data_IF_432157546198
#
_entry.id   IF_432157546198
#
_cell.length_a   1.000
_cell.length_b   1.000
_cell.length_c   1.000
_cell.angle_alpha   90.00
_cell.angle_beta   90.00
_cell.angle_gamma   90.00
#
_symmetry.space_group_name_H-M   'P 1'
#
loop_
_entity.id
_entity.type
_entity.pdbx_description
1 polymer ?
#
# COMPACT_ATOMS: atom_id res chain seq x y z
N UNK A 1 2.95 -10.95 -13.17
CA UNK A 1 1.79 -10.64 -12.14
C UNK A 1 2.68 -10.73 -10.83
N UNK A 2 2.66 -9.63 -10.13
CA UNK A 2 3.04 -9.86 -8.44
C UNK A 2 1.92 -10.92 -8.04
N UNK A 3 1.89 -12.73 -7.79
CA UNK A 3 1.09 -13.42 -6.87
C UNK A 3 1.15 -12.80 -5.66
N UNK A 4 0.01 -11.79 -4.97
CA UNK A 4 0.34 -11.81 -3.83
C UNK A 4 -0.73 -12.79 -3.03
N UNK A 5 -0.14 -13.29 -1.67
CA UNK A 5 -1.19 -14.66 -1.58
C UNK A 5 -2.29 -13.80 -1.02
N UNK A 6 -3.20 -14.78 -0.85
CA UNK A 6 -4.47 -14.41 -0.72
C UNK A 6 -5.09 -13.66 0.62
N UNK A 7 -3.93 -13.91 1.60
CA UNK A 7 -4.28 -13.14 3.26
C UNK A 7 -3.55 -11.54 2.72
N UNK A 8 -2.96 -11.22 1.57
CA UNK A 8 -2.36 -10.22 1.34
C UNK A 8 -3.86 -9.54 0.30
N UNK A 9 -4.36 -10.43 -0.51
CA UNK A 9 -5.40 -9.74 -1.81
C UNK A 9 -6.80 -9.35 -0.73
N UNK A 10 -7.11 -10.09 0.36
CA UNK A 10 -8.01 -9.61 1.38
C UNK A 10 -8.12 -8.19 1.92
N UNK A 11 -7.01 -7.51 1.85
CA UNK A 11 -6.72 -6.45 2.64
C UNK A 11 -6.50 -5.73 1.51
N UNK A 12 -6.18 -5.92 0.09
CA UNK A 12 -6.12 -4.64 -1.02
C UNK A 12 -7.58 -4.11 -1.25
N UNK A 13 -7.27 -2.51 -0.75
CA UNK A 13 -8.89 -1.92 -1.06
C UNK A 13 -8.48 -0.73 -2.34
N UNK A 14 -9.02 -0.19 -2.92
CA UNK A 14 -9.26 1.06 -4.15
C UNK A 14 -8.65 2.03 -3.42
N UNK A 15 -7.78 2.19 -3.97
CA UNK A 15 -6.69 3.25 -3.16
C UNK A 15 -5.82 3.14 -2.25
N UNK A 16 -5.52 1.92 -1.87
CA UNK A 16 -4.21 1.45 -1.63
C UNK A 16 -3.50 0.94 -2.36
N UNK A 17 -1.94 1.35 -1.91
CA UNK A 17 -0.72 -0.06 -2.30
C UNK A 17 -0.26 -0.79 -1.41
N UNK A 18 -0.12 -1.66 -2.10
CA UNK A 18 0.51 -3.26 -1.48
C UNK A 18 2.16 -3.47 -1.98
N UNK A 19 3.08 -3.04 -1.31
CA UNK A 19 4.44 -2.83 -1.43
C UNK A 19 4.56 -4.66 -0.74
N UNK A 20 6.07 -5.20 -1.71
CA UNK A 20 5.97 -6.76 -0.81
C UNK A 20 7.79 -6.12 -0.13
N UNK A 21 8.01 -5.90 0.85
CA UNK A 21 9.21 -5.77 1.58
C UNK A 21 10.33 -6.65 1.67
N UNK A 22 9.39 -8.13 2.54
CA UNK A 22 9.96 -9.25 2.63
C UNK A 22 9.00 -10.49 1.78
N UNK A 23 8.92 -11.65 1.84
CA UNK A 23 8.82 -12.88 1.98
C UNK A 23 7.32 -13.00 2.56
N UNK A 24 7.43 -12.51 3.67
CA UNK A 24 6.13 -13.03 4.98
C UNK A 24 5.65 -11.31 4.79
N UNK A 25 5.90 -9.85 4.63
CA UNK A 25 5.60 -8.70 4.78
C UNK A 25 5.59 -8.14 3.93
N UNK A 26 4.29 -7.29 3.80
CA UNK A 26 4.22 -6.25 2.83
C UNK A 26 3.58 -5.13 3.82
N UNK A 27 3.91 -4.04 3.15
CA UNK A 27 3.77 -2.59 3.75
C UNK A 27 2.18 -2.41 2.83
N UNK A 28 1.12 -1.67 3.71
CA UNK A 28 -0.10 -1.25 3.15
C UNK A 28 -0.21 0.41 3.12
N UNK A 29 -0.24 0.91 2.02
CA UNK A 29 -0.01 2.92 1.78
C UNK A 29 -1.38 2.72 1.46
N UNK A 30 -2.13 4.44 2.14
CA UNK A 30 -2.98 4.80 1.01
C UNK A 30 -2.37 5.55 0.02
N UNK A 31 -2.85 5.94 -1.34
CA UNK A 31 -2.78 6.17 -2.48
C UNK A 31 -3.71 6.84 -3.22
N UNK A 32 -3.26 7.90 -4.25
CA UNK A 32 -4.41 8.71 -4.42
C UNK A 32 -3.41 8.90 -6.18
N UNK A 33 -4.19 8.76 -7.22
CA UNK A 33 -3.23 9.50 -8.32
C UNK A 33 -3.96 10.73 -9.02
N UNK A 34 -2.94 11.86 -9.23
CA UNK A 34 -3.14 12.83 -9.62
C UNK A 34 -2.81 13.41 -11.09
N UNK A 35 -3.24 13.91 -11.65
CA UNK A 35 -2.33 14.41 -12.92
C UNK A 35 -1.24 15.37 -12.93
N UNK A 36 -0.12 14.59 -13.25
CA UNK A 36 0.78 16.01 -13.03
C UNK A 36 0.63 16.37 -14.77
N UNK A 37 0.79 17.37 -14.10
CA UNK A 37 0.82 18.42 -15.91
C UNK A 37 2.17 18.61 -16.55
N UNK A 38 3.29 18.66 -15.72
CA UNK A 38 4.44 18.60 -15.87
C UNK A 38 4.92 17.54 -16.77
N UNK A 39 4.44 16.30 -16.43
CA UNK A 39 5.00 15.05 -16.79
C UNK A 39 4.00 14.33 -17.90
N UNK A 40 3.11 14.98 -17.53
CA UNK A 40 1.89 14.54 -18.92
C UNK A 40 1.64 13.12 -18.60
N UNK A 41 1.24 12.82 -17.12
CA UNK A 41 1.02 11.49 -16.91
C UNK A 41 0.62 11.12 -15.61
N UNK A 42 -0.44 10.63 -15.60
CA UNK A 42 -0.98 10.44 -13.97
C UNK A 42 0.16 10.11 -12.78
N UNK A 43 0.48 10.68 -11.37
CA UNK A 43 1.58 10.18 -10.96
C UNK A 43 0.26 9.37 -9.99
N UNK A 44 1.21 8.33 -9.10
CA UNK A 44 0.41 7.80 -8.00
C UNK A 44 1.37 8.83 -6.80
N UNK A 45 0.42 8.76 -6.03
CA UNK A 45 1.15 9.80 -4.94
C UNK A 45 0.56 9.37 -3.43
N UNK A 46 1.36 8.67 -2.45
CA UNK A 46 1.90 7.76 -1.31
C UNK A 46 1.34 9.18 -0.31
N UNK A 47 0.36 8.58 0.43
CA UNK A 47 -0.76 10.25 1.71
C UNK A 47 -0.04 9.44 3.16
N UNK A 48 -0.52 7.97 3.26
CA UNK A 48 -0.68 7.53 4.42
C UNK A 48 0.36 5.97 4.45
N UNK A 49 0.69 5.77 5.68
CA UNK A 49 0.97 4.14 5.75
C UNK A 49 0.07 3.45 6.84
N UNK A 50 -0.81 3.11 6.05
CA UNK A 50 -1.90 2.16 6.52
C UNK A 50 -1.44 0.67 7.61
N UNK A 51 -0.28 0.29 7.71
CA UNK A 51 -0.20 -0.97 8.53
C UNK A 51 1.14 -1.97 7.31
N UNK A 52 1.30 -2.41 8.30
CA UNK A 52 1.97 -3.95 7.30
C UNK A 52 0.56 -5.22 7.48
N UNK A 53 0.80 -6.20 6.83
CA UNK A 53 0.49 -7.51 6.53
C UNK A 53 1.59 -8.27 6.39
N UNK A 54 1.39 -9.46 7.68
CA UNK A 54 1.99 -10.37 7.43
C UNK A 54 1.30 -11.87 7.62
N UNK A 55 1.72 -13.23 7.46
CA UNK A 55 0.65 -14.50 7.82
C UNK A 55 0.24 -14.61 8.78
N UNK A 56 0.84 -13.81 9.99
CA UNK A 56 -0.15 -13.64 11.32
C UNK A 56 -1.66 -12.91 11.04
N UNK A 57 -1.21 -11.66 10.40
CA UNK A 57 -2.79 -10.82 9.95
C UNK A 57 -2.30 -9.28 9.73
N UNK A 58 -3.12 -8.22 9.66
CA UNK A 58 -2.55 -7.28 9.62
C UNK A 58 -2.64 -6.24 10.66
N UNK A 59 -1.27 -5.81 10.88
CA UNK A 59 -0.79 -4.96 12.08
C UNK A 59 -0.88 -3.02 11.63
N UNK A 60 -1.83 -2.60 12.06
CA UNK A 60 -1.86 -1.70 12.12
C UNK A 60 -0.39 -0.57 12.66
N UNK A 61 -0.29 0.34 11.99
CA UNK A 61 0.72 0.84 12.71
C UNK A 61 0.57 1.44 14.32
N UNK A 62 1.25 1.92 14.87
CA UNK A 62 0.92 2.51 16.52
C UNK A 62 0.92 4.25 16.53
N UNK A 63 1.42 4.12 15.10
CA UNK A 63 1.13 5.89 15.31
C UNK A 63 0.92 6.19 13.48
N UNK A 64 -0.22 6.82 13.77
CA UNK A 64 -0.72 7.23 11.94
C UNK A 64 0.10 8.24 11.81
N UNK A 65 1.39 7.56 10.36
CA UNK A 65 2.67 8.31 9.80
C UNK A 65 1.51 8.98 8.38
N UNK A 66 1.56 10.38 8.30
CA UNK A 66 0.89 10.96 7.02
C UNK A 66 2.68 11.57 6.47
N UNK A 67 2.40 10.60 5.68
CA UNK A 67 3.87 11.14 5.15
C UNK A 67 3.99 12.31 3.72
#
# INVERSE_FOLDING_TARGET
>A
MANYPDWVMKYKKKGTLVQRKRDDLYYMYRVHSIWNKEKKRAQLITDEFLGKITPDGFTEPRAKRIM
#
